data_IF_675789614800
#
_entry.id   IF_675789614800
#
_cell.length_a   1.000
_cell.length_b   1.000
_cell.length_c   1.000
_cell.angle_alpha   90.00
_cell.angle_beta   90.00
_cell.angle_gamma   90.00
#
_symmetry.space_group_name_H-M   'P 1'
#
loop_
_entity.id
_entity.type
_entity.pdbx_description
1 polymer ?
#
# COMPACT_ATOMS: atom_id res chain seq x y z
N UNK A 1 -27.53 25.17 -22.06
CA UNK A 1 -26.41 25.74 -22.48
C UNK A 1 -26.43 25.08 -23.92
N UNK A 2 -24.96 25.45 -24.63
CA UNK A 2 -24.29 24.73 -25.73
C UNK A 2 -23.47 24.52 -25.52
N UNK A 3 -22.81 22.77 -26.14
CA UNK A 3 -22.10 22.08 -25.85
C UNK A 3 -20.02 22.63 -26.74
N UNK A 4 -19.37 22.82 -25.88
CA UNK A 4 -18.44 23.54 -26.41
C UNK A 4 -17.51 22.98 -27.38
N UNK A 5 -17.98 21.58 -27.39
CA UNK A 5 -17.42 20.88 -28.64
C UNK A 5 -18.24 20.20 -29.80
N UNK A 6 -19.40 20.54 -29.93
CA UNK A 6 -20.23 20.10 -31.18
C UNK A 6 -21.05 21.33 -31.24
N UNK A 7 -20.96 21.93 -30.33
CA UNK A 7 -22.43 23.18 -30.65
C UNK A 7 -23.84 23.23 -30.89
N UNK A 8 -24.04 22.28 -30.29
CA UNK A 8 -25.69 21.48 -30.00
C UNK A 8 -25.98 21.91 -28.52
N UNK A 9 -27.80 22.50 -28.46
CA UNK A 9 -28.05 22.50 -27.27
C UNK A 9 -27.72 21.57 -26.09
N UNK A 10 -27.77 21.65 -24.92
CA UNK A 10 -27.36 20.55 -24.11
C UNK A 10 -28.71 21.34 -22.94
N UNK A 11 -28.86 20.11 -22.30
CA UNK A 11 -30.08 20.00 -21.11
C UNK A 11 -29.46 20.91 -19.81
N UNK A 12 -30.01 21.58 -19.49
CA UNK A 12 -29.24 21.66 -17.86
C UNK A 12 -29.56 21.43 -16.77
N UNK A 13 -28.06 20.91 -16.28
CA UNK A 13 -28.11 19.85 -15.32
C UNK A 13 -27.52 18.58 -15.60
N UNK A 14 -27.40 18.64 -17.43
CA UNK A 14 -26.49 17.19 -17.93
C UNK A 14 -25.12 17.21 -17.44
N UNK A 15 -24.58 16.10 -17.10
CA UNK A 15 -22.90 16.06 -16.75
C UNK A 15 -22.06 15.45 -17.65
N UNK A 16 -23.10 15.04 -19.06
CA UNK A 16 -22.34 14.83 -20.41
C UNK A 16 -23.39 15.54 -22.04
N UNK A 17 -22.63 15.74 -22.64
CA UNK A 17 -23.44 16.17 -24.14
C UNK A 17 -23.95 14.68 -24.66
N UNK A 18 -25.27 14.72 -24.94
CA UNK A 18 -26.01 13.55 -25.28
C UNK A 18 -25.63 13.22 -26.73
N UNK A 19 -25.19 14.55 -27.41
CA UNK A 19 -25.05 13.77 -29.75
C UNK A 19 -23.43 14.01 -29.52
N UNK A 20 -22.34 13.99 -28.66
CA UNK A 20 -21.05 14.09 -29.00
C UNK A 20 -20.20 13.48 -27.41
N UNK A 21 -21.35 12.92 -26.16
CA UNK A 21 -20.32 12.56 -25.18
C UNK A 21 -19.07 13.74 -24.52
N UNK A 22 -19.21 14.72 -25.04
CA UNK A 22 -18.43 15.43 -24.35
C UNK A 22 -19.14 15.88 -22.80
N UNK A 23 -18.16 16.01 -21.76
CA UNK A 23 -18.34 16.45 -20.05
C UNK A 23 -18.64 18.03 -20.33
N UNK A 24 -19.89 18.03 -19.56
CA UNK A 24 -20.41 19.42 -19.48
C UNK A 24 -19.91 19.88 -18.19
N UNK A 25 -18.65 21.14 -18.41
CA UNK A 25 -18.20 21.69 -16.57
C UNK A 25 -19.18 22.05 -15.99
N UNK A 26 -19.67 21.78 -15.02
CA UNK A 26 -20.75 22.25 -13.96
C UNK A 26 -20.13 23.27 -13.44
N UNK A 27 -20.39 24.11 -13.44
CA UNK A 27 -20.09 25.63 -12.45
C UNK A 27 -20.22 25.17 -10.98
N UNK A 28 -19.75 24.48 -10.05
CA UNK A 28 -19.49 24.75 -8.37
C UNK A 28 -18.67 25.42 -7.97
N UNK A 29 -18.87 26.06 -7.18
CA UNK A 29 -18.15 27.35 -6.50
C UNK A 29 -16.46 27.11 -6.25
N UNK A 30 -15.58 27.47 -6.76
CA UNK A 30 -13.83 27.02 -6.14
C UNK A 30 -13.55 27.30 -4.65
N UNK A 31 -13.38 26.36 -4.01
CA UNK A 31 -12.85 26.79 -2.91
C UNK A 31 -11.11 25.97 -3.01
N UNK A 32 -10.42 27.05 -3.32
CA UNK A 32 -8.40 26.90 -2.81
C UNK A 32 -8.50 26.10 -1.99
N UNK A 33 -7.68 24.91 -1.83
CA UNK A 33 -6.57 24.37 -0.89
C UNK A 33 -5.51 23.84 -1.24
N UNK A 34 -4.72 24.31 -1.26
CA UNK A 34 -3.44 24.02 -1.84
C UNK A 34 -3.30 23.69 -0.47
N UNK A 35 -2.71 21.84 0.35
CA UNK A 35 -1.93 21.43 1.28
C UNK A 35 -1.29 20.10 0.56
N UNK A 36 0.22 20.40 0.52
CA UNK A 36 0.68 18.93 0.24
C UNK A 36 0.77 17.85 0.88
N UNK A 37 1.09 16.89 0.37
CA UNK A 37 0.94 15.73 1.08
C UNK A 37 1.90 15.33 2.31
N UNK A 38 1.24 14.83 3.40
CA UNK A 38 2.04 14.26 4.92
C UNK A 38 1.16 13.20 5.16
N UNK A 39 1.76 12.41 5.66
CA UNK A 39 1.47 10.53 5.28
C UNK A 39 0.48 10.36 6.46
N UNK A 40 -0.65 10.15 5.64
CA UNK A 40 -1.41 8.30 7.20
C UNK A 40 -2.08 8.68 7.89
N UNK A 41 -3.06 9.48 7.85
CA UNK A 41 -4.30 9.36 8.67
C UNK A 41 -5.23 8.68 7.69
N UNK A 42 -5.55 7.40 7.83
CA UNK A 42 -6.53 6.67 7.17
C UNK A 42 -7.95 7.08 6.91
N UNK A 43 -8.71 7.53 6.03
CA UNK A 43 -10.25 7.90 5.96
C UNK A 43 -11.06 6.72 6.35
N UNK A 44 -11.35 6.81 7.50
CA UNK A 44 -12.68 5.69 8.37
C UNK A 44 -13.41 5.03 6.87
N UNK A 45 -13.12 4.20 6.47
CA UNK A 45 -14.44 3.65 5.41
C UNK A 45 -15.82 3.94 5.29
N UNK A 46 -16.58 4.09 5.72
CA UNK A 46 -17.91 3.93 5.64
C UNK A 46 -18.61 2.82 5.44
N UNK A 47 -18.76 1.47 5.95
CA UNK A 47 -19.53 0.29 5.36
C UNK A 47 -19.71 0.85 4.08
N UNK A 48 -19.43 -0.15 3.41
CA UNK A 48 -20.12 -0.01 1.89
C UNK A 48 -21.64 -0.75 2.20
N UNK A 49 -22.50 -0.20 1.76
CA UNK A 49 -24.29 -0.79 1.66
C UNK A 49 -23.61 -1.95 1.08
N UNK A 50 -24.08 -3.03 1.88
CA UNK A 50 -24.24 -4.72 1.48
C UNK A 50 -25.30 -4.78 0.47
N UNK A 51 -24.08 -5.04 -0.80
CA UNK A 51 -25.04 -5.14 -2.20
C UNK A 51 -25.50 -6.94 -1.61
N UNK A 52 -27.05 -7.40 -1.74
CA UNK A 52 -27.39 -8.66 -1.53
C UNK A 52 -26.77 -9.55 -2.27
N UNK A 53 -26.77 -10.60 -2.27
CA UNK A 53 -25.41 -11.17 -3.35
C UNK A 53 -24.14 -11.34 -3.60
N UNK A 54 -23.38 -10.55 -2.94
CA UNK A 54 -21.95 -10.98 -2.64
C UNK A 54 -21.07 -12.19 -2.11
N UNK A 55 -20.95 -13.37 -2.63
CA UNK A 55 -20.53 -14.48 -2.21
C UNK A 55 -19.28 -13.89 -1.06
N UNK A 56 -19.32 -14.44 0.03
CA UNK A 56 -17.93 -14.46 0.82
C UNK A 56 -17.12 -15.16 0.29
N UNK A 57 -15.95 -14.24 0.34
CA UNK A 57 -14.91 -14.71 -0.32
C UNK A 57 -13.77 -14.22 0.64
N UNK A 58 -13.22 -15.92 0.86
CA UNK A 58 -12.27 -15.81 1.46
C UNK A 58 -11.23 -15.46 1.17
N UNK A 59 -10.69 -14.42 2.03
CA UNK A 59 -9.24 -13.58 1.85
C UNK A 59 -7.77 -13.86 2.26
N UNK A 60 -7.22 -14.52 1.41
CA UNK A 60 -6.02 -15.04 1.58
C UNK A 60 -5.21 -14.56 2.56
N UNK A 61 -5.11 -14.49 3.82
CA UNK A 61 -4.31 -14.28 5.01
C UNK A 61 -3.28 -14.89 5.44
N UNK A 62 -2.21 -14.12 5.20
CA UNK A 62 -0.68 -14.38 5.27
C UNK A 62 -0.59 -14.56 6.78
N UNK A 63 0.87 -15.59 7.26
CA UNK A 63 0.79 -16.05 8.60
C UNK A 63 2.03 -15.32 9.00
N UNK A 64 1.93 -14.24 9.46
CA UNK A 64 3.15 -12.94 9.81
C UNK A 64 4.38 -14.15 10.95
N UNK A 65 3.70 -15.23 11.77
CA UNK A 65 4.71 -15.77 12.51
C UNK A 65 5.39 -16.59 11.43
N UNK A 66 5.50 -17.44 10.43
CA UNK A 66 6.41 -17.32 9.25
C UNK A 66 6.99 -16.71 8.21
N UNK A 67 6.83 -15.54 8.30
CA UNK A 67 7.15 -14.65 7.99
C UNK A 67 8.74 -14.61 8.79
N UNK A 68 8.37 -14.62 10.16
CA UNK A 68 9.38 -14.03 10.95
C UNK A 68 9.78 -15.33 11.27
N UNK A 69 10.04 -16.85 11.20
CA UNK A 69 10.43 -17.64 11.33
C UNK A 69 11.69 -18.07 9.96
N UNK A 70 11.08 -17.68 8.85
CA UNK A 70 11.74 -17.12 7.57
C UNK A 70 12.96 -16.05 7.28
N UNK A 71 12.66 -15.06 8.23
CA UNK A 71 13.26 -13.98 8.25
C UNK A 71 14.49 -14.35 9.31
N UNK A 72 14.22 -15.47 10.00
CA UNK A 72 14.90 -15.71 11.20
C UNK A 72 16.02 -16.58 10.24
N UNK A 73 15.47 -17.76 9.68
CA UNK A 73 16.33 -18.49 9.01
C UNK A 73 17.37 -17.94 8.15
N UNK A 74 16.86 -17.36 7.11
CA UNK A 74 17.59 -16.04 6.11
C UNK A 74 17.14 -14.74 6.00
N UNK A 75 17.80 -13.53 6.59
CA UNK A 75 17.68 -12.15 6.60
C UNK A 75 16.84 -11.98 4.83
N UNK A 76 16.13 -11.38 5.26
CA UNK A 76 15.25 -10.46 4.28
C UNK A 76 14.29 -11.61 3.45
N UNK A 77 14.25 -13.27 3.87
CA UNK A 77 13.05 -14.01 3.28
C UNK A 77 11.88 -13.85 3.76
N UNK A 78 11.64 -13.66 4.63
CA UNK A 78 10.42 -13.03 5.79
C UNK A 78 9.43 -11.76 4.62
N UNK A 79 10.35 -10.82 4.10
CA UNK A 79 10.11 -9.94 3.52
C UNK A 79 9.29 -10.09 2.03
N UNK A 80 10.31 -11.01 1.45
CA UNK A 80 9.49 -11.82 0.18
C UNK A 80 8.73 -12.59 0.34
N UNK A 81 8.09 -13.40 1.61
CA UNK A 81 7.06 -14.44 1.32
C UNK A 81 5.92 -13.12 1.77
N UNK A 82 5.86 -11.75 2.29
CA UNK A 82 4.71 -11.34 2.42
C UNK A 82 5.03 -10.10 1.02
N UNK A 83 5.34 -10.69 0.10
CA UNK A 83 5.32 -10.03 -1.32
C UNK A 83 6.26 -8.68 -1.53
N UNK A 84 7.03 -8.19 -0.32
CA UNK A 84 7.76 -7.08 -0.37
C UNK A 84 9.40 -7.89 -1.18
N UNK A 85 9.55 -7.66 -2.00
CA UNK A 85 10.72 -8.62 -2.69
C UNK A 85 12.19 -7.47 -2.79
N UNK A 86 11.55 -6.50 -3.11
CA UNK A 86 12.55 -5.76 -3.10
C UNK A 86 13.70 -4.86 -1.86
N UNK A 87 12.32 -5.26 -0.68
CA UNK A 87 12.59 -4.82 0.86
C UNK A 87 13.53 -6.38 1.57
N UNK A 88 13.32 -6.97 1.10
CA UNK A 88 14.11 -8.74 1.19
C UNK A 88 15.61 -8.76 0.71
N UNK A 89 15.81 -8.59 -0.66
CA UNK A 89 16.59 -8.23 -1.38
C UNK A 89 17.46 -7.07 -0.89
N UNK A 90 17.27 -6.18 -0.24
CA UNK A 90 17.52 -5.05 0.34
C UNK A 90 18.59 -5.32 1.80
N UNK A 91 17.50 -5.76 2.47
CA UNK A 91 17.87 -6.72 3.91
C UNK A 91 19.15 -7.72 3.45
N UNK A 92 18.86 -8.31 2.33
CA UNK A 92 19.86 -9.49 1.86
C UNK A 92 21.60 -8.85 2.05
N UNK A 93 21.30 -7.58 1.59
CA UNK A 93 22.67 -6.93 0.82
C UNK A 93 23.20 -6.54 2.15
N UNK A 94 22.25 -5.96 2.92
CA UNK A 94 22.10 -5.19 4.03
C UNK A 94 23.07 -5.86 5.28
N UNK A 95 22.40 -7.15 5.10
CA UNK A 95 22.53 -7.94 6.18
C UNK A 95 24.25 -8.83 5.84
N UNK A 96 25.04 -8.83 4.65
CA UNK A 96 26.06 -9.25 4.02
C UNK A 96 27.23 -8.17 4.59
N UNK A 97 26.80 -7.22 4.03
CA UNK A 97 27.18 -5.71 4.05
C UNK A 97 27.85 -5.84 5.86
N UNK A 98 26.70 -5.43 6.75
CA UNK A 98 27.19 -5.30 8.05
C UNK A 98 27.86 -6.42 8.83
N UNK A 99 27.82 -8.04 8.36
CA UNK A 99 28.68 -8.54 9.01
C UNK A 99 29.77 -8.67 8.29
N UNK A 100 30.14 -8.72 7.25
CA UNK A 100 31.61 -8.49 6.61
C UNK A 100 32.47 -7.06 7.14
N UNK A 101 31.48 -6.25 7.49
CA UNK A 101 32.43 -4.90 8.29
C UNK A 101 32.76 -5.23 10.01
N UNK A 102 31.55 -6.31 10.26
CA UNK A 102 31.51 -6.12 11.88
C UNK A 102 32.64 -7.47 12.37
N UNK A 103 32.71 -8.05 10.96
CA UNK A 103 33.82 -9.28 11.16
C UNK A 103 35.31 -8.03 11.30
N UNK A 104 35.57 -7.05 10.90
CA UNK A 104 36.73 -6.11 11.21
C UNK A 104 36.44 -5.27 12.44
N UNK A 105 35.67 -5.30 13.06
CA UNK A 105 35.01 -4.29 14.18
C UNK A 105 33.89 -4.67 15.08
N UNK A 106 34.65 -4.89 16.18
CA UNK A 106 33.44 -5.11 17.22
C UNK A 106 32.15 -4.49 17.60
N UNK A 107 32.66 -3.18 16.92
CA UNK A 107 31.14 -2.13 17.43
C UNK A 107 30.08 -2.30 16.00
N UNK A 108 30.89 -3.05 14.91
CA UNK A 108 30.21 -3.60 13.49
C UNK A 108 29.46 -4.94 14.00
N UNK A 109 29.78 -5.63 14.80
CA UNK A 109 29.18 -6.39 15.16
C UNK A 109 27.58 -6.08 16.19
N UNK A 110 28.12 -5.57 16.93
CA UNK A 110 26.90 -5.09 17.96
C UNK A 110 25.48 -4.57 17.12
N UNK A 111 25.85 -3.97 16.02
CA UNK A 111 25.32 -3.12 15.07
C UNK A 111 24.73 -4.02 13.97
N UNK A 112 25.04 -5.38 13.22
CA UNK A 112 24.81 -6.43 12.57
C UNK A 112 23.61 -6.80 13.61
N UNK A 113 23.92 -7.54 15.00
CA UNK A 113 23.17 -8.46 15.77
C UNK A 113 21.75 -7.46 16.04
N UNK A 114 21.85 -6.04 16.38
CA UNK A 114 20.46 -5.37 16.34
C UNK A 114 19.89 -5.05 15.49
N UNK A 115 20.53 -4.82 14.10
CA UNK A 115 19.88 -4.91 13.00
C UNK A 115 19.51 -6.24 12.63
N UNK A 116 19.56 -7.58 12.71
CA UNK A 116 19.03 -8.42 12.57
C UNK A 116 18.17 -9.23 13.31
N UNK A 117 18.14 -8.61 14.70
CA UNK A 117 16.92 -8.79 15.73
C UNK A 117 15.78 -7.78 14.83
N UNK A 118 16.23 -6.76 14.50
CA UNK A 118 15.18 -5.55 13.91
C UNK A 118 14.64 -5.89 12.82
N UNK A 119 15.23 -6.74 12.35
CA UNK A 119 14.61 -6.92 10.93
C UNK A 119 13.90 -8.16 10.67
N UNK A 120 13.66 -8.93 11.53
CA UNK A 120 12.75 -10.03 12.51
C UNK A 120 11.46 -9.57 12.77
N UNK A 121 11.67 -8.70 13.62
CA UNK A 121 9.95 -7.64 14.00
C UNK A 121 9.80 -6.82 12.81
N UNK A 122 10.21 -6.67 11.84
CA UNK A 122 9.84 -5.58 10.82
C UNK A 122 9.37 -6.59 10.01
N UNK A 123 9.94 -7.86 9.56
CA UNK A 123 8.92 -8.58 8.55
C UNK A 123 7.78 -9.55 9.37
N UNK A 124 7.64 -9.92 10.87
CA UNK A 124 6.60 -10.14 11.20
C UNK A 124 5.87 -8.35 11.16
N UNK A 125 5.53 -7.63 11.63
CA UNK A 125 4.74 -6.32 11.22
C UNK A 125 4.43 -6.20 10.06
N UNK A 126 4.83 -6.23 9.58
CA UNK A 126 4.93 -5.77 7.84
C UNK A 126 3.71 -6.59 7.32
N UNK A 127 3.90 -8.03 7.77
CA UNK A 127 3.31 -9.20 7.26
C UNK A 127 1.53 -8.63 8.12
N UNK A 128 1.77 -8.47 9.23
CA UNK A 128 0.31 -8.40 10.06
C UNK A 128 -0.02 -6.57 9.35
N UNK A 129 0.30 -5.92 8.82
CA UNK A 129 0.56 -4.96 7.61
C UNK A 129 -0.58 -4.80 6.95
N UNK A 130 -0.03 -6.00 6.10
CA UNK A 130 -0.54 -6.71 4.83
C UNK A 130 -1.69 -7.12 4.54
N UNK A 131 -1.77 -8.06 5.96
CA UNK A 131 -3.13 -8.83 6.07
C UNK A 131 -4.34 -7.52 7.02
N UNK A 132 -4.12 -6.84 7.35
CA UNK A 132 -5.24 -5.64 7.71
C UNK A 132 -5.60 -4.64 6.32
N UNK A 133 -4.39 -4.36 5.79
CA UNK A 133 -5.08 -3.67 4.73
C UNK A 133 -5.44 -4.88 3.48
N UNK A 134 -5.70 -6.08 3.57
CA UNK A 134 -6.31 -6.80 2.83
C UNK A 134 -7.23 -7.05 3.32
N UNK A 135 -7.39 -7.00 4.19
CA UNK A 135 -8.86 -6.98 5.41
C UNK A 135 -9.70 -5.53 4.77
N UNK A 136 -9.00 -4.74 4.81
CA UNK A 136 -10.06 -3.51 4.46
C UNK A 136 -10.08 -2.98 2.96
N UNK A 137 -9.64 -3.48 2.59
CA UNK A 137 -9.33 -3.05 0.39
C UNK A 137 -10.00 -4.10 -0.17
N UNK A 138 -9.94 -5.41 0.28
CA UNK A 138 -10.17 -6.65 -0.64
C UNK A 138 -9.05 -6.63 -1.60
N UNK A 139 -7.80 -5.84 -1.43
CA UNK A 139 -6.76 -6.03 -2.08
C UNK A 139 -5.34 -6.11 -1.56
N UNK A 140 -4.29 -6.19 -2.38
CA UNK A 140 -3.01 -6.48 -1.78
C UNK A 140 -2.16 -5.02 -2.04
N UNK A 141 -1.44 -5.01 -0.79
CA UNK A 141 -1.65 -3.56 -1.34
C UNK A 141 0.38 -3.15 -1.57
N UNK A 142 0.93 -4.41 -1.87
CA UNK A 142 2.25 -4.44 -2.71
C UNK A 142 2.16 -5.49 -3.56
#
# INVERSE_FOLDING_TARGET
>A
MYCPKCGKEVVDGSKFCDNCGAAIPSEQPESEYAAQNEYGAQPGYAPTPAYPGQPAYALPLKSAGIAAVLALIIPGVGHIYAGMITRGILYLILNVVLWTIGWITVFGLIIALVFYIWQIYDAYNKTNEYNRLLQQTGRAPW
#
